data_IF_629979366314
#
_entry.id   IF_629979366314
#
_cell.length_a   1.000
_cell.length_b   1.000
_cell.length_c   1.000
_cell.angle_alpha   90.00
_cell.angle_beta   90.00
_cell.angle_gamma   90.00
#
_symmetry.space_group_name_H-M   'P 1'
#
loop_
_entity.id
_entity.type
_entity.pdbx_description
1 polymer ?
#
# COMPACT_ATOMS: atom_id res chain seq x y z
N UNK A 1 16.84 25.10 20.56
CA UNK A 1 16.31 24.01 19.47
C UNK A 1 16.22 22.80 20.03
N UNK A 2 17.17 22.45 20.65
CA UNK A 2 17.84 20.82 21.01
C UNK A 2 17.07 21.10 22.00
N UNK A 3 16.56 21.62 23.19
CA UNK A 3 15.69 21.60 24.12
C UNK A 3 14.56 20.90 23.57
N UNK A 4 13.70 21.52 23.22
CA UNK A 4 12.49 21.00 22.74
C UNK A 4 12.23 19.69 22.38
N UNK A 5 13.23 18.81 22.00
CA UNK A 5 13.44 17.31 21.70
C UNK A 5 13.04 16.50 22.34
N UNK A 6 13.37 17.06 23.92
CA UNK A 6 13.40 16.68 25.08
C UNK A 6 12.31 16.59 25.72
N UNK A 7 11.15 17.59 25.15
CA UNK A 7 10.12 17.31 26.03
C UNK A 7 9.06 16.33 25.77
N UNK A 8 8.14 16.12 26.76
CA UNK A 8 7.52 14.78 26.46
C UNK A 8 5.90 15.87 25.96
N UNK A 9 5.11 14.60 25.29
CA UNK A 9 4.23 15.12 24.96
C UNK A 9 2.95 13.74 24.87
N UNK A 10 2.04 14.10 25.36
CA UNK A 10 1.11 12.89 25.15
C UNK A 10 0.45 12.65 23.46
N UNK A 11 0.67 11.58 23.11
CA UNK A 11 0.90 10.74 21.79
C UNK A 11 -0.52 10.17 21.67
N UNK A 12 -1.40 10.22 20.70
CA UNK A 12 -2.32 9.15 20.65
C UNK A 12 -1.87 8.78 19.37
N UNK A 13 -2.12 7.58 18.81
CA UNK A 13 -1.72 7.23 17.15
C UNK A 13 -2.72 6.32 16.54
N UNK A 14 -3.59 6.39 15.93
CA UNK A 14 -4.24 4.72 15.43
C UNK A 14 -5.14 3.83 16.69
N UNK A 15 -5.65 5.22 17.01
CA UNK A 15 -6.84 4.54 18.38
C UNK A 15 -5.73 3.93 19.49
N UNK A 16 -4.49 3.43 19.66
CA UNK A 16 -3.34 3.50 20.76
C UNK A 16 -3.84 3.98 21.66
N UNK A 17 -3.15 3.65 23.28
CA UNK A 17 -3.66 4.16 24.27
C UNK A 17 -2.81 5.09 24.50
N UNK A 18 -3.09 6.08 24.79
CA UNK A 18 -2.04 7.50 24.98
C UNK A 18 -0.81 7.21 25.69
N UNK A 19 0.55 7.17 25.51
CA UNK A 19 1.72 7.31 25.99
C UNK A 19 2.33 8.81 25.60
N UNK A 20 3.22 9.26 26.98
CA UNK A 20 4.02 10.27 26.68
C UNK A 20 4.91 9.97 26.88
N UNK A 21 5.48 10.72 25.45
CA UNK A 21 6.68 10.17 24.49
C UNK A 21 7.96 11.67 24.14
N UNK A 22 8.89 11.67 24.71
CA UNK A 22 9.42 13.06 24.15
C UNK A 22 9.39 13.04 22.28
N UNK A 23 9.46 14.14 22.25
CA UNK A 23 9.37 14.75 20.74
C UNK A 23 10.56 14.25 19.81
N UNK A 24 11.63 13.53 20.14
CA UNK A 24 12.46 12.79 19.92
C UNK A 24 12.29 11.72 19.35
N UNK A 25 11.10 11.16 20.04
CA UNK A 25 10.92 9.77 19.60
C UNK A 25 9.63 9.71 18.86
N UNK A 26 9.57 10.33 17.92
CA UNK A 26 8.69 10.71 16.38
C UNK A 26 8.66 9.94 15.94
N UNK A 27 9.02 8.93 15.92
CA UNK A 27 9.71 7.43 15.13
C UNK A 27 8.31 6.78 14.49
N UNK A 28 7.44 6.60 15.55
CA UNK A 28 6.09 6.10 15.18
C UNK A 28 5.52 6.98 14.34
N UNK A 29 5.43 8.07 13.58
CA UNK A 29 4.81 9.13 12.99
C UNK A 29 5.32 9.10 11.67
N UNK A 30 6.75 9.00 11.61
CA UNK A 30 7.73 8.47 10.67
C UNK A 30 7.76 7.17 9.98
N UNK A 31 7.59 6.16 11.36
CA UNK A 31 6.85 4.77 9.92
C UNK A 31 5.96 4.64 10.10
N UNK A 32 4.90 5.40 10.14
CA UNK A 32 3.49 5.26 9.82
C UNK A 32 3.14 6.42 8.44
N UNK A 33 4.13 7.43 8.16
CA UNK A 33 3.83 8.64 7.28
C UNK A 33 5.03 8.42 6.29
N UNK A 34 6.58 7.91 6.53
CA UNK A 34 7.38 8.44 5.94
C UNK A 34 8.13 6.98 5.41
N UNK A 35 7.16 5.67 5.43
CA UNK A 35 7.70 4.50 4.59
C UNK A 35 7.83 4.80 3.21
N UNK A 36 7.61 3.05 2.98
CA UNK A 36 7.23 2.67 1.26
C UNK A 36 6.09 3.58 0.11
N UNK A 37 4.74 3.57 0.90
CA UNK A 37 3.66 3.78 0.79
C UNK A 37 3.39 5.07 1.39
N UNK A 38 3.44 6.31 0.35
CA UNK A 38 2.34 7.84 0.87
C UNK A 38 0.76 7.55 0.87
N UNK A 39 0.65 8.26 2.02
CA UNK A 39 -0.81 8.24 1.91
C UNK A 39 -1.56 9.77 2.02
N UNK A 40 -2.27 10.30 1.04
CA UNK A 40 -2.76 11.45 1.02
C UNK A 40 -4.37 11.79 1.02
N UNK A 41 -4.66 11.67 2.11
CA UNK A 41 -6.03 11.96 2.74
C UNK A 41 -6.45 13.25 3.68
N UNK A 42 -5.82 14.39 4.05
CA UNK A 42 -5.70 15.09 4.55
C UNK A 42 -6.74 16.28 4.02
N UNK A 43 -6.66 16.20 2.47
CA UNK A 43 -8.20 17.00 1.84
C UNK A 43 -9.57 16.53 1.61
N UNK A 44 -9.57 15.30 2.28
CA UNK A 44 -11.05 14.92 3.23
C UNK A 44 -11.60 15.58 3.68
N UNK A 45 -12.70 16.45 3.34
CA UNK A 45 -13.38 17.48 4.34
C UNK A 45 -14.11 16.80 5.78
N UNK A 46 -14.67 15.84 4.87
CA UNK A 46 -15.58 14.84 6.21
C UNK A 46 -14.69 14.02 7.12
N UNK A 47 -15.45 14.70 8.40
CA UNK A 47 -14.35 14.59 9.45
C UNK A 47 -13.67 12.85 9.81
N UNK A 48 -15.25 12.08 9.59
CA UNK A 48 -15.56 10.61 10.09
C UNK A 48 -14.48 9.55 8.99
N UNK A 49 -14.78 9.56 7.62
CA UNK A 49 -13.68 9.16 6.49
C UNK A 49 -12.26 9.75 6.59
N UNK A 50 -12.10 10.69 7.14
CA UNK A 50 -10.67 11.55 7.19
C UNK A 50 -9.93 10.48 8.88
N UNK A 51 -10.82 10.88 10.02
CA UNK A 51 -10.63 10.05 10.70
C UNK A 51 -9.98 8.69 11.36
N UNK A 52 -11.36 7.96 10.04
CA UNK A 52 -10.98 6.23 9.58
C UNK A 52 -9.75 6.11 8.78
N UNK A 53 -9.41 6.70 7.86
CA UNK A 53 -8.29 6.82 6.92
C UNK A 53 -6.65 6.87 7.98
N UNK A 54 -7.27 8.17 8.42
CA UNK A 54 -5.88 8.17 9.83
C UNK A 54 -5.83 6.89 10.48
N UNK A 55 -6.24 6.49 11.25
CA UNK A 55 -6.52 5.10 12.21
C UNK A 55 -5.48 4.23 11.67
N UNK A 56 -6.43 3.85 10.23
CA UNK A 56 -5.85 2.61 9.35
C UNK A 56 -4.65 2.59 9.19
N UNK A 57 -3.60 3.63 8.79
CA UNK A 57 -2.59 4.25 8.14
C UNK A 57 -1.62 3.99 9.57
N UNK A 58 -2.18 4.85 10.60
CA UNK A 58 -1.56 4.79 12.16
C UNK A 58 -1.03 3.36 12.50
N UNK A 59 -2.46 2.34 12.53
CA UNK A 59 -2.42 1.24 13.01
C UNK A 59 -1.58 0.10 11.92
N UNK A 60 -1.17 0.42 11.31
CA UNK A 60 -0.36 -0.05 9.68
C UNK A 60 0.78 -0.69 10.32
N UNK A 61 1.14 -0.46 11.36
CA UNK A 61 2.88 -0.94 12.02
C UNK A 61 2.27 -2.30 12.90
N UNK A 62 0.98 -2.66 13.28
CA UNK A 62 0.64 -3.86 14.13
C UNK A 62 -0.02 -4.54 12.80
N UNK A 63 0.09 -4.56 11.86
CA UNK A 63 -0.60 -5.48 11.05
C UNK A 63 0.58 -6.69 10.97
N UNK A 64 1.41 -6.80 11.81
CA UNK A 64 2.39 -8.20 11.65
C UNK A 64 3.16 -7.57 10.45
N UNK A 65 3.95 -9.13 10.06
CA UNK A 65 4.58 -9.07 8.45
C UNK A 65 4.03 -10.12 7.76
N UNK A 66 3.95 -9.91 6.82
CA UNK A 66 2.99 -11.47 6.02
C UNK A 66 4.03 -12.56 6.27
N UNK A 67 3.01 -13.67 6.43
CA UNK A 67 3.72 -15.32 6.06
C UNK A 67 4.34 -15.31 4.90
N UNK A 68 5.43 -16.31 5.27
CA UNK A 68 6.50 -16.63 4.32
C UNK A 68 5.72 -17.20 3.13
N UNK A 69 4.40 -18.18 3.27
CA UNK A 69 3.92 -18.81 2.34
C UNK A 69 3.16 -17.60 1.46
N UNK A 70 2.55 -16.42 1.74
CA UNK A 70 2.06 -15.24 0.91
C UNK A 70 3.02 -14.31 0.25
N UNK A 71 4.04 -14.34 1.26
CA UNK A 71 5.33 -13.91 0.16
C UNK A 71 6.25 -14.64 -0.72
N UNK A 72 6.16 -15.79 -1.14
CA UNK A 72 6.53 -16.60 -1.87
C UNK A 72 5.17 -16.68 -3.25
N UNK A 73 4.20 -16.73 -2.60
CA UNK A 73 2.85 -16.34 -3.56
C UNK A 73 2.79 -15.08 -4.16
N UNK A 74 3.74 -13.90 -3.87
CA UNK A 74 3.60 -12.96 -4.45
C UNK A 74 5.24 -12.53 -5.37
N UNK A 75 5.82 -13.21 -5.13
CA UNK A 75 7.05 -13.45 -5.29
C UNK A 75 6.86 -14.00 -7.05
N UNK A 76 6.44 -15.22 -6.84
CA UNK A 76 5.80 -15.92 -7.94
C UNK A 76 5.14 -15.47 -8.93
N UNK A 77 3.55 -14.49 -8.64
CA UNK A 77 3.03 -13.57 -9.23
C UNK A 77 3.71 -12.39 -10.44
N UNK A 78 4.53 -11.96 -9.66
CA UNK A 78 5.54 -10.89 -10.03
C UNK A 78 6.94 -11.47 -10.94
N UNK A 79 7.34 -12.58 -10.63
CA UNK A 79 8.12 -13.74 -11.89
C UNK A 79 7.01 -14.06 -13.29
N UNK A 80 5.94 -14.44 -12.62
CA UNK A 80 5.30 -14.72 -13.77
C UNK A 80 5.18 -13.49 -14.83
N UNK A 81 4.61 -12.41 -14.31
CA UNK A 81 4.02 -11.06 -14.81
C UNK A 81 5.29 -10.62 -16.16
N UNK A 82 6.82 -10.92 -14.91
CA UNK A 82 7.97 -10.51 -15.91
C UNK A 82 8.09 -11.28 -17.03
N UNK A 83 8.08 -12.75 -16.59
CA UNK A 83 8.18 -13.53 -17.73
C UNK A 83 7.38 -13.33 -18.65
N UNK A 84 6.11 -13.49 -18.90
CA UNK A 84 5.20 -13.06 -19.66
C UNK A 84 5.61 -11.59 -20.45
N UNK A 85 6.14 -11.00 -19.99
CA UNK A 85 6.37 -9.74 -20.74
C UNK A 85 7.69 -9.68 -21.67
N UNK A 86 8.64 -10.57 -21.12
CA UNK A 86 9.80 -10.74 -21.73
C UNK A 86 9.67 -11.73 -22.90
N UNK A 87 8.42 -12.93 -22.77
CA UNK A 87 8.18 -13.69 -23.69
C UNK A 87 7.26 -13.10 -24.93
N UNK A 88 6.67 -12.25 -24.46
CA UNK A 88 5.86 -11.17 -25.80
C UNK A 88 6.88 -10.64 -26.41
N UNK A 89 7.49 -10.17 -25.41
CA UNK A 89 9.05 -8.98 -26.05
C UNK A 89 9.77 -10.32 -27.06
N UNK A 90 10.27 -11.32 -26.77
CA UNK A 90 11.35 -12.46 -27.93
C UNK A 90 10.02 -12.75 -29.18
N UNK A 91 8.73 -12.97 -28.55
CA UNK A 91 8.09 -13.39 -29.59
C UNK A 91 7.19 -12.35 -30.78
N UNK A 92 6.84 -10.96 -30.77
CA UNK A 92 6.09 -10.58 -31.28
C UNK A 92 6.59 -9.28 -31.33
N UNK A 93 8.05 -9.19 -31.74
CA UNK A 93 9.04 -8.12 -32.32
C UNK A 93 8.40 -6.77 -33.40
N UNK A 94 8.30 -6.04 -32.71
CA UNK A 94 7.82 -4.82 -33.51
C UNK A 94 6.27 -4.00 -33.55
N UNK A 95 5.78 -5.53 -32.76
CA UNK A 95 4.23 -5.03 -32.41
C UNK A 95 4.28 -3.94 -31.28
N UNK A 96 3.31 -2.72 -31.37
CA UNK A 96 3.03 -1.84 -30.69
C UNK A 96 2.49 -2.77 -29.32
N UNK A 97 3.02 -2.49 -27.89
CA UNK A 97 2.44 -3.16 -26.93
C UNK A 97 2.37 -2.04 -26.05
N UNK A 98 1.29 -2.34 -24.86
CA UNK A 98 1.22 -1.46 -23.99
C UNK A 98 1.70 -2.79 -22.98
N UNK A 99 2.87 -2.40 -22.88
CA UNK A 99 4.34 -3.02 -21.61
C UNK A 99 3.65 -2.88 -20.19
N UNK A 100 3.93 -3.58 -19.37
CA UNK A 100 3.62 -3.70 -17.90
C UNK A 100 4.96 -3.08 -17.06
N UNK A 101 6.13 -2.97 -17.94
CA UNK A 101 7.76 -2.53 -17.18
C UNK A 101 7.47 -1.80 -16.13
N UNK A 102 7.86 -1.91 -15.26
CA UNK A 102 7.79 -1.44 -13.97
C UNK A 102 6.06 -1.18 -13.21
N UNK A 103 5.21 -1.61 -13.42
CA UNK A 103 3.96 -1.60 -13.47
C UNK A 103 3.47 -3.12 -13.12
N UNK A 104 4.67 -4.08 -12.76
CA UNK A 104 4.08 -5.60 -12.38
C UNK A 104 3.89 -5.69 -10.98
N UNK A 105 3.73 -5.27 -10.25
CA UNK A 105 3.16 -5.15 -9.01
C UNK A 105 1.76 -5.04 -8.87
N UNK A 106 1.06 -4.15 -9.99
CA UNK A 106 -0.27 -4.24 -9.86
C UNK A 106 -1.16 -5.62 -10.37
N UNK A 107 -0.09 -6.96 -10.50
CA UNK A 107 -0.66 -7.85 -11.16
C UNK A 107 -1.31 -8.51 -9.17
N UNK A 108 -0.22 -8.73 -8.53
CA UNK A 108 -0.39 -9.33 -7.53
C UNK A 108 -1.41 -8.27 -6.26
N UNK A 109 -1.55 -7.61 -6.64
CA UNK A 109 -2.17 -5.70 -6.22
C UNK A 109 -3.72 -6.39 -6.22
N UNK A 110 -3.71 -6.54 -7.77
CA UNK A 110 -5.21 -7.09 -8.34
C UNK A 110 -5.51 -8.40 -7.81
N UNK A 111 -4.99 -9.43 -7.80
CA UNK A 111 -4.75 -10.92 -7.05
C UNK A 111 -5.67 -10.19 -6.23
N UNK A 112 -5.02 -9.68 -4.75
CA UNK A 112 -5.38 -9.78 -3.61
C UNK A 112 -6.64 -9.32 -3.40
N UNK A 113 -6.88 -7.81 -3.94
CA UNK A 113 -8.13 -7.62 -4.52
C UNK A 113 -9.33 -8.87 -4.57
N UNK A 114 -9.09 -9.29 -5.38
CA UNK A 114 -10.06 -10.62 -6.32
C UNK A 114 -10.12 -11.57 -5.09
N UNK A 115 -9.23 -11.79 -4.63
CA UNK A 115 -9.04 -12.99 -3.39
C UNK A 115 -9.77 -12.15 -2.10
N UNK A 116 -9.69 -11.30 -1.97
CA UNK A 116 -10.48 -10.39 -0.23
C UNK A 116 -12.04 -10.40 -0.88
N UNK A 117 -12.26 -9.54 -2.15
CA UNK A 117 -13.82 -9.36 -1.76
C UNK A 117 -14.77 -10.30 -1.90
N UNK A 118 -14.77 -11.54 -2.13
CA UNK A 118 -15.40 -12.53 -1.65
C UNK A 118 -15.62 -12.58 -0.08
N UNK A 119 -14.49 -12.20 0.96
CA UNK A 119 -14.74 -12.31 2.10
C UNK A 119 -15.51 -11.15 2.32
N UNK A 120 -15.53 -10.12 2.17
CA UNK A 120 -16.24 -9.13 2.01
C UNK A 120 -17.76 -8.55 1.59
N UNK A 121 -17.91 -9.89 0.82
CA UNK A 121 -19.49 -10.03 0.14
C UNK A 121 -19.41 -9.28 -1.22
N UNK A 122 -18.45 -8.87 -1.66
CA UNK A 122 -18.42 -8.83 -3.19
C UNK A 122 -18.39 -10.13 -4.50
N UNK A 123 -19.34 -10.10 -5.34
CA UNK A 123 -20.07 -10.77 -6.04
C UNK A 123 -19.32 -10.78 -7.37
N UNK A 124 -18.81 -9.43 -7.83
CA UNK A 124 -18.49 -8.77 -9.23
C UNK A 124 -17.36 -7.94 -8.73
N UNK A 125 -16.09 -8.07 -9.77
CA UNK A 125 -15.36 -7.27 -9.92
C UNK A 125 -15.16 -6.96 -11.68
N UNK A 126 -15.20 -5.21 -11.69
CA UNK A 126 -15.57 -4.57 -13.04
C UNK A 126 -13.82 -3.95 -13.12
N UNK A 127 -12.94 -4.30 -13.60
CA UNK A 127 -11.81 -3.63 -14.51
C UNK A 127 -12.04 -2.48 -15.47
N UNK A 128 -12.08 -1.16 -15.50
CA UNK A 128 -12.02 -0.74 -16.68
C UNK A 128 -10.66 -0.41 -16.62
N UNK A 129 -9.55 -0.03 -17.78
CA UNK A 129 -8.61 0.09 -18.14
C UNK A 129 -8.19 0.97 -19.65
N UNK A 130 -7.58 1.90 -19.37
CA UNK A 130 -7.25 3.23 -20.52
C UNK A 130 -5.91 2.66 -21.33
N UNK A 131 -6.04 2.27 -22.35
CA UNK A 131 -4.51 1.88 -23.12
C UNK A 131 -4.58 2.86 -23.93
N UNK A 132 -3.30 3.83 -24.49
CA UNK A 132 -3.24 4.70 -24.88
C UNK A 132 -3.12 4.39 -26.41
N UNK A 133 -4.80 4.67 -26.79
CA UNK A 133 -5.31 4.38 -28.26
C UNK A 133 -6.66 4.73 -28.16
N UNK A 134 -7.23 4.78 -27.54
CA UNK A 134 -8.89 4.81 -27.16
C UNK A 134 -8.93 5.92 -25.95
#
# INVERSE_FOLDING_TARGET
MADDLERTFEVTLGGQATRRLPLRDRGLAQQSYCGAIGVEYLHIEQREPREWVGAAVESAHQRGRLPPERRREILQALTDAELFEKFTHSRYPGQKRFSLEGGETLIPALQAVVELGPTLGVHEVVLGMRTAGD
#
